data_IF_072583383247
#
_entry.id   IF_072583383247
#
_cell.length_a   1.000
_cell.length_b   1.000
_cell.length_c   1.000
_cell.angle_alpha   90.00
_cell.angle_beta   90.00
_cell.angle_gamma   90.00
#
_symmetry.space_group_name_H-M   'P 1'
#
loop_
_entity.id
_entity.type
_entity.pdbx_description
1 polymer ?
#
# COMPACT_ATOMS: atom_id res chain seq x y z
N UNK A 1 -11.76 -47.71 -33.72
CA UNK A 1 -10.12 -47.04 -34.01
C UNK A 1 -10.49 -45.25 -33.56
N UNK A 2 -10.09 -44.71 -32.52
CA UNK A 2 -10.68 -43.33 -32.23
C UNK A 2 -9.18 -42.80 -32.15
N UNK A 3 -9.17 -41.75 -32.96
CA UNK A 3 -7.60 -40.88 -33.05
C UNK A 3 -7.89 -39.88 -31.81
N UNK A 4 -7.20 -39.77 -30.87
CA UNK A 4 -7.11 -38.66 -29.64
C UNK A 4 -6.19 -37.56 -30.23
N UNK A 5 -6.92 -35.91 -30.46
CA UNK A 5 -6.73 -35.06 -30.67
C UNK A 5 -5.94 -33.90 -29.70
N UNK A 6 -4.61 -34.17 -30.04
CA UNK A 6 -3.74 -33.22 -28.94
C UNK A 6 -3.40 -31.76 -29.39
N UNK A 7 -4.11 -30.59 -28.46
CA UNK A 7 -4.39 -29.57 -28.32
C UNK A 7 -2.82 -28.74 -28.58
N UNK A 8 -2.05 -28.14 -29.57
CA UNK A 8 -0.44 -27.61 -29.46
C UNK A 8 -1.04 -26.08 -29.42
N UNK A 9 -0.05 -26.38 -27.77
CA UNK A 9 0.11 -24.98 -26.91
C UNK A 9 0.83 -24.40 -28.44
N UNK A 10 0.84 -23.03 -28.51
CA UNK A 10 2.00 -21.77 -29.14
C UNK A 10 2.47 -21.47 -28.17
N UNK A 11 3.93 -21.15 -27.58
CA UNK A 11 4.44 -20.68 -27.00
C UNK A 11 4.84 -19.54 -27.75
N UNK A 12 4.58 -18.35 -27.06
CA UNK A 12 4.88 -17.27 -27.80
C UNK A 12 6.35 -16.63 -27.31
N UNK A 13 7.20 -16.57 -28.28
CA UNK A 13 9.03 -16.15 -27.94
C UNK A 13 8.45 -14.59 -27.76
N UNK A 14 8.89 -14.40 -26.73
CA UNK A 14 9.39 -13.03 -26.12
C UNK A 14 10.93 -12.42 -27.10
N UNK A 15 11.15 -11.64 -27.64
CA UNK A 15 12.41 -11.15 -28.60
C UNK A 15 12.43 -10.41 -27.24
N UNK A 16 13.92 -9.99 -27.31
CA UNK A 16 14.77 -9.07 -26.54
C UNK A 16 15.32 -8.14 -27.33
N UNK A 17 14.88 -6.99 -26.41
CA UNK A 17 15.51 -5.61 -27.07
C UNK A 17 16.60 -5.28 -25.67
N UNK A 18 17.82 -5.55 -25.66
CA UNK A 18 18.91 -4.77 -24.57
C UNK A 18 19.28 -4.02 -25.65
N UNK A 19 19.23 -2.76 -24.81
CA UNK A 19 20.13 -1.41 -25.54
C UNK A 19 21.66 -1.37 -24.74
N UNK A 20 22.18 -1.82 -25.95
CA UNK A 20 23.72 -1.62 -25.40
C UNK A 20 24.16 -0.01 -25.38
N UNK A 21 24.18 0.37 -23.96
CA UNK A 21 25.20 1.67 -23.96
C UNK A 21 26.40 1.62 -23.58
N UNK A 22 27.53 1.48 -24.70
CA UNK A 22 28.76 1.22 -23.70
C UNK A 22 29.57 2.63 -23.74
N UNK A 23 30.38 2.82 -22.78
CA UNK A 23 31.82 3.69 -23.21
C UNK A 23 31.19 5.06 -22.66
N UNK A 24 32.10 5.78 -21.46
CA UNK A 24 31.85 6.04 -20.36
C UNK A 24 33.28 6.04 -19.72
N UNK A 25 34.09 5.82 -19.61
CA UNK A 25 35.78 5.63 -19.24
C UNK A 25 36.13 6.65 -18.42
N UNK A 26 35.70 6.49 -16.88
CA UNK A 26 36.71 7.32 -15.90
C UNK A 26 37.09 6.06 -15.13
N UNK A 27 38.42 6.71 -14.83
CA UNK A 27 39.24 5.77 -13.69
C UNK A 27 38.71 6.12 -12.39
N UNK A 28 38.77 5.60 -11.56
CA UNK A 28 38.29 6.04 -10.01
C UNK A 28 38.63 4.92 -9.33
N UNK A 29 39.74 4.54 -8.33
CA UNK A 29 40.04 3.83 -7.81
C UNK A 29 39.68 4.70 -6.23
N UNK A 30 38.78 3.53 -5.49
CA UNK A 30 38.65 3.84 -3.80
C UNK A 30 38.06 1.94 -3.39
N UNK A 31 39.16 1.92 -2.75
CA UNK A 31 38.47 0.65 -1.69
C UNK A 31 37.83 0.15 -1.82
N UNK A 32 37.98 -1.37 -1.57
CA UNK A 32 36.82 -2.16 -0.63
C UNK A 32 37.20 -2.07 0.69
N UNK A 33 35.91 -1.75 0.97
CA UNK A 33 35.62 -2.38 2.56
C UNK A 33 34.33 -3.01 2.82
N UNK A 34 34.59 -4.52 3.39
CA UNK A 34 34.07 -5.48 3.51
C UNK A 34 32.96 -4.84 4.89
N UNK A 35 31.55 -4.49 4.98
CA UNK A 35 30.69 -4.42 5.91
C UNK A 35 29.27 -5.37 5.34
N UNK A 36 29.38 -5.67 6.97
CA UNK A 36 28.06 -5.91 6.86
C UNK A 36 26.59 -5.54 6.87
N UNK A 37 25.73 -6.50 5.93
CA UNK A 37 24.39 -6.41 6.10
C UNK A 37 23.41 -6.38 7.22
N UNK A 38 23.21 -5.27 7.65
CA UNK A 38 22.54 -4.90 9.15
C UNK A 38 21.49 -4.58 8.42
N UNK A 39 20.28 -5.20 8.55
CA UNK A 39 18.77 -5.20 8.04
C UNK A 39 18.49 -3.51 8.74
N UNK A 40 18.46 -2.61 7.81
CA UNK A 40 17.90 -1.30 8.47
C UNK A 40 16.52 -1.29 7.99
N UNK A 41 15.60 -1.54 9.37
CA UNK A 41 14.53 -1.28 9.97
C UNK A 41 14.85 0.29 9.79
N UNK A 42 13.97 0.99 8.74
CA UNK A 42 13.83 2.72 8.39
C UNK A 42 12.65 2.70 8.96
N UNK A 43 12.41 2.84 10.63
CA UNK A 43 11.48 3.81 11.27
C UNK A 43 11.95 5.32 10.80
N UNK A 44 11.26 5.73 9.98
CA UNK A 44 10.86 7.39 9.85
C UNK A 44 10.38 7.96 11.71
N UNK A 45 11.20 8.59 12.21
CA UNK A 45 11.02 9.19 13.29
C UNK A 45 10.84 10.64 12.95
N UNK A 46 9.11 10.60 12.72
CA UNK A 46 8.46 11.62 12.54
C UNK A 46 8.09 12.36 14.10
N UNK A 47 8.82 13.27 14.77
CA UNK A 47 9.17 14.16 16.35
C UNK A 47 7.28 14.19 16.25
N UNK A 48 6.56 13.71 16.93
CA UNK A 48 5.65 14.74 17.75
C UNK A 48 5.67 16.11 18.43
N UNK A 49 5.54 17.15 17.88
CA UNK A 49 5.59 18.20 18.69
C UNK A 49 4.49 18.07 19.91
N UNK A 50 5.18 17.79 21.03
CA UNK A 50 4.23 17.61 22.39
C UNK A 50 4.12 19.43 22.87
N UNK A 51 4.79 19.85 22.30
CA UNK A 51 4.75 21.19 23.19
C UNK A 51 3.30 21.64 23.40
N UNK A 52 1.99 21.12 23.06
CA UNK A 52 0.55 21.19 23.22
C UNK A 52 -0.16 20.73 24.32
N UNK A 53 0.71 20.05 25.11
CA UNK A 53 -0.06 19.42 26.80
C UNK A 53 -0.99 20.15 27.41
N UNK A 54 -1.97 20.48 27.25
CA UNK A 54 -2.79 21.48 27.42
C UNK A 54 -3.71 20.91 28.32
N UNK A 55 -3.22 20.59 29.58
CA UNK A 55 -3.77 19.80 30.88
C UNK A 55 -4.48 20.20 31.36
N UNK A 56 -5.48 21.60 30.84
CA UNK A 56 -6.62 22.14 31.91
C UNK A 56 -7.87 22.45 30.71
N UNK A 57 -8.76 21.20 30.24
CA UNK A 57 -10.06 21.21 30.48
C UNK A 57 -10.55 20.22 29.38
N UNK A 58 -11.32 18.98 29.31
CA UNK A 58 -11.93 17.68 28.86
C UNK A 58 -12.81 18.35 27.58
N UNK A 59 -11.92 19.95 27.00
CA UNK A 59 -12.71 20.69 26.10
C UNK A 59 -12.92 18.98 24.74
N UNK A 60 -13.85 18.59 24.57
CA UNK A 60 -14.48 17.86 23.27
C UNK A 60 -13.33 18.26 22.24
N UNK A 61 -12.64 17.40 21.94
CA UNK A 61 -11.36 17.57 20.72
C UNK A 61 -12.08 17.35 19.37
N UNK A 62 -12.20 18.74 19.14
CA UNK A 62 -13.07 19.22 18.01
C UNK A 62 -12.35 18.80 16.64
N UNK A 63 -13.30 17.15 16.57
CA UNK A 63 -13.39 16.50 15.55
C UNK A 63 -13.92 17.38 14.04
N UNK A 64 -12.84 18.61 13.14
CA UNK A 64 -13.55 19.56 12.61
C UNK A 64 -13.92 18.58 11.23
N UNK A 65 -14.96 18.30 10.31
CA UNK A 65 -14.57 18.01 9.39
C UNK A 65 -14.58 16.77 9.60
N UNK A 66 -14.17 15.73 10.30
CA UNK A 66 -13.75 14.40 10.07
C UNK A 66 -12.40 14.45 9.64
N UNK A 67 -11.76 15.45 10.30
CA UNK A 67 -10.35 15.52 10.24
C UNK A 67 -9.81 15.46 11.45
N UNK A 68 -8.30 14.88 12.24
CA UNK A 68 -7.76 15.04 13.40
C UNK A 68 -6.42 15.45 12.81
N UNK A 69 -5.98 16.35 13.41
CA UNK A 69 -4.85 17.09 12.60
C UNK A 69 -3.78 16.59 13.71
N UNK A 70 -4.07 15.57 15.21
CA UNK A 70 -3.40 15.13 15.45
C UNK A 70 -2.82 13.87 15.11
N UNK A 71 -2.90 13.37 13.89
CA UNK A 71 -2.93 11.98 13.58
C UNK A 71 -1.91 12.31 12.35
N UNK A 72 -0.48 11.56 12.39
CA UNK A 72 0.26 11.62 11.29
C UNK A 72 -0.55 11.43 9.75
N UNK A 73 -0.57 12.33 8.72
CA UNK A 73 -1.18 12.01 7.54
C UNK A 73 -0.48 10.95 6.58
N UNK A 74 0.89 11.39 6.56
CA UNK A 74 1.48 10.44 5.62
C UNK A 74 2.75 10.43 6.10
N UNK A 75 3.60 9.25 5.46
CA UNK A 75 4.89 8.66 5.72
C UNK A 75 5.88 8.29 4.57
N UNK A 76 7.25 9.03 4.76
CA UNK A 76 8.13 8.30 3.53
C UNK A 76 9.04 6.92 3.96
N UNK A 77 9.19 6.39 3.30
CA UNK A 77 10.27 5.14 3.52
C UNK A 77 11.31 5.24 2.08
N UNK A 78 12.23 4.67 2.56
CA UNK A 78 13.26 4.71 1.04
C UNK A 78 14.39 3.52 1.11
N UNK A 79 14.58 2.84 0.23
CA UNK A 79 14.99 1.76 0.42
C UNK A 79 16.12 1.55 -0.97
N UNK A 80 17.23 1.66 -1.10
CA UNK A 80 18.32 1.53 -2.05
C UNK A 80 17.96 2.92 -2.67
N UNK A 81 17.60 2.88 -4.08
CA UNK A 81 16.95 3.91 -5.02
C UNK A 81 15.62 4.39 -4.99
N UNK A 82 14.98 3.66 -4.37
CA UNK A 82 13.24 3.47 -4.35
C UNK A 82 12.70 4.25 -2.93
N UNK A 83 12.48 5.14 -3.14
CA UNK A 83 11.01 6.01 -2.64
C UNK A 83 9.61 5.50 -2.70
N UNK A 84 9.21 5.42 -1.24
CA UNK A 84 7.50 4.83 -1.23
C UNK A 84 7.11 5.80 -0.04
N UNK A 85 5.85 6.81 -0.59
CA UNK A 85 5.49 7.89 -0.18
C UNK A 85 3.08 7.36 0.19
N UNK A 86 3.38 6.92 1.34
CA UNK A 86 1.95 6.42 1.84
C UNK A 86 1.46 7.71 2.75
N UNK A 87 0.29 8.00 2.14
CA UNK A 87 -0.66 8.82 2.80
C UNK A 87 -2.38 9.07 3.18
N UNK A 88 -2.69 9.36 3.74
CA UNK A 88 -4.05 9.54 3.76
C UNK A 88 -4.98 10.82 2.92
N UNK A 89 -5.43 10.21 2.07
CA UNK A 89 -6.68 11.46 1.40
C UNK A 89 -7.69 11.70 1.83
N UNK A 90 -8.14 12.60 1.74
CA UNK A 90 -9.65 13.44 2.16
C UNK A 90 -9.36 13.04 3.56
N UNK A 91 -10.91 12.27 4.60
CA UNK A 91 -10.73 12.41 6.03
C UNK A 91 -10.08 11.41 6.29
N UNK A 92 -9.18 11.45 7.87
CA UNK A 92 -8.87 10.73 8.37
C UNK A 92 -9.22 9.92 9.24
N UNK A 93 -10.68 10.49 9.45
CA UNK A 93 -11.55 9.81 10.78
C UNK A 93 -12.73 9.51 10.31
N UNK A 94 -12.84 8.12 10.52
CA UNK A 94 -14.45 7.19 9.97
C UNK A 94 -15.11 7.04 11.28
N UNK A 95 -16.54 6.61 10.59
CA UNK A 95 -17.07 5.92 11.84
C UNK A 95 -18.12 4.82 10.68
N UNK A 96 -18.39 4.11 11.11
CA UNK A 96 -19.22 3.03 10.63
C UNK A 96 -19.71 3.43 9.18
N UNK A 97 -19.71 2.23 8.06
CA UNK A 97 -19.47 2.42 6.37
C UNK A 97 -18.99 3.96 5.69
N UNK A 98 -18.35 4.76 6.31
CA UNK A 98 -17.72 5.22 5.88
C UNK A 98 -16.17 5.20 5.24
N UNK A 99 -15.94 5.76 4.74
CA UNK A 99 -14.63 5.18 3.48
C UNK A 99 -13.26 6.29 4.29
N UNK A 100 -12.21 4.96 4.22
CA UNK A 100 -11.23 5.67 3.99
C UNK A 100 -9.74 5.78 2.66
N UNK A 101 -9.68 6.32 1.80
CA UNK A 101 -8.33 5.98 1.26
C UNK A 101 -7.07 6.22 1.41
N UNK A 102 -6.35 5.47 0.98
CA UNK A 102 -4.98 5.50 1.30
C UNK A 102 -4.57 5.48 -0.35
N UNK A 103 -3.23 6.62 -0.17
CA UNK A 103 -2.32 6.65 -1.79
C UNK A 103 -1.13 6.31 -1.54
N UNK A 104 -0.98 5.40 -1.93
CA UNK A 104 0.78 4.82 -1.85
C UNK A 104 1.50 5.41 -3.44
N UNK A 105 2.39 6.37 -3.43
CA UNK A 105 3.41 6.78 -4.56
C UNK A 105 4.72 5.80 -4.42
N UNK A 106 5.10 5.28 -5.48
CA UNK A 106 6.46 4.27 -5.60
C UNK A 106 7.37 5.71 -6.24
N UNK A 107 8.58 5.67 -6.63
CA UNK A 107 9.38 6.31 -7.46
C UNK A 107 10.58 5.75 -7.33
N UNK A 108 11.68 5.94 -7.97
CA UNK A 108 12.77 5.47 -7.75
C UNK A 108 13.37 6.47 -8.61
N UNK A 109 14.54 6.58 -8.34
CA UNK A 109 15.53 8.07 -8.56
C UNK A 109 16.80 6.82 -9.49
N UNK A 110 17.50 8.02 -10.11
CA UNK A 110 18.64 7.08 -11.24
C UNK A 110 18.89 5.81 -11.03
N UNK A 111 19.51 4.96 -11.22
CA UNK A 111 19.80 3.50 -11.63
C UNK A 111 19.82 2.39 -10.63
N UNK A 112 19.65 1.56 -11.09
CA UNK A 112 18.74 0.57 -12.10
C UNK A 112 17.73 0.99 -12.22
N UNK A 113 16.60 1.02 -13.10
CA UNK A 113 15.41 1.00 -12.92
C UNK A 113 14.74 -0.50 -12.39
N UNK A 114 13.41 -0.18 -11.74
CA UNK A 114 13.24 -1.18 -11.12
C UNK A 114 11.49 -1.54 -11.36
N UNK A 115 11.04 -2.32 -10.93
CA UNK A 115 9.38 -2.99 -11.31
C UNK A 115 8.98 -3.74 -10.03
N UNK A 116 7.85 -3.00 -9.46
CA UNK A 116 7.43 -3.42 -9.14
C UNK A 116 6.01 -4.67 -9.41
N UNK A 117 6.06 -5.62 -8.84
CA UNK A 117 5.43 -7.14 -9.30
C UNK A 117 4.29 -7.34 -8.47
N UNK A 118 4.60 -6.99 -7.27
CA UNK A 118 3.20 -7.15 -6.42
C UNK A 118 2.95 -6.13 -5.30
N UNK A 119 1.75 -5.53 -4.90
CA UNK A 119 1.98 -4.58 -3.65
C UNK A 119 0.62 -5.02 -2.67
N UNK A 120 0.87 -5.36 -1.48
CA UNK A 120 -0.20 -5.89 -0.49
C UNK A 120 0.06 -4.60 0.35
N UNK A 121 -1.27 -3.92 0.01
CA UNK A 121 -2.04 -2.97 1.44
C UNK A 121 -2.53 -3.35 2.39
N UNK A 122 -1.59 -3.44 3.62
CA UNK A 122 -2.10 -3.73 4.71
C UNK A 122 -2.91 -2.40 5.21
N UNK A 123 -4.30 -2.93 5.12
CA UNK A 123 -5.50 -1.72 5.46
C UNK A 123 -5.07 -1.01 7.35
N UNK A 124 -6.16 -0.51 7.42
CA UNK A 124 -6.73 -0.24 8.69
C UNK A 124 -7.50 -1.55 9.44
N UNK A 125 -7.43 -1.64 10.71
CA UNK A 125 -8.25 -2.98 11.20
C UNK A 125 -10.06 -2.47 11.46
N UNK A 126 -10.61 -3.44 11.11
CA UNK A 126 -12.21 -3.56 10.97
C UNK A 126 -12.81 -2.77 10.15
N UNK A 127 -12.26 -3.03 8.74
CA UNK A 127 -12.21 -2.24 7.16
C UNK A 127 -12.90 -3.57 6.37
N UNK A 128 -13.62 -3.17 5.49
CA UNK A 128 -14.15 -4.26 4.58
C UNK A 128 -13.73 -3.70 2.93
N UNK A 129 -13.91 -4.55 2.49
CA UNK A 129 -14.40 -4.68 1.15
C UNK A 129 -13.70 -3.47 0.09
N UNK A 130 -12.40 -3.58 0.29
CA UNK A 130 -11.30 -2.78 -0.56
C UNK A 130 -11.80 -2.26 -2.46
N UNK A 131 -11.57 -1.29 -2.30
CA UNK A 131 -11.61 -1.05 -4.09
C UNK A 131 -10.37 -0.42 -4.04
N UNK A 132 -9.80 -0.39 -5.30
CA UNK A 132 -8.70 0.44 -5.99
C UNK A 132 -8.50 0.06 -7.26
N UNK A 133 -7.62 1.23 -7.35
CA UNK A 133 -6.93 1.59 -8.65
C UNK A 133 -5.40 1.74 -8.33
N UNK A 134 -4.88 2.02 -9.91
CA UNK A 134 -3.37 1.62 -9.53
C UNK A 134 -3.28 2.76 -11.19
N UNK A 135 -2.48 3.72 -10.80
CA UNK A 135 -1.83 4.81 -11.62
C UNK A 135 -0.50 4.66 -11.95
N UNK A 136 0.05 4.28 -13.39
CA UNK A 136 1.48 3.98 -13.76
C UNK A 136 1.78 4.76 -15.33
N UNK A 137 3.13 4.54 -15.58
CA UNK A 137 3.71 4.92 -16.83
C UNK A 137 3.92 3.56 -17.63
N UNK A 138 3.23 3.17 -18.63
CA UNK A 138 3.43 2.16 -19.68
C UNK A 138 4.61 2.22 -20.30
N UNK A 139 5.06 1.44 -20.90
CA UNK A 139 6.72 1.08 -21.83
C UNK A 139 6.15 1.95 -22.85
N UNK A 140 5.31 2.04 -23.61
CA UNK A 140 4.93 3.50 -24.48
C UNK A 140 5.08 5.20 -23.65
N UNK A 141 5.76 5.04 -22.78
CA UNK A 141 5.25 6.27 -22.02
C UNK A 141 4.30 7.23 -21.66
N UNK A 142 2.76 6.23 -22.00
CA UNK A 142 1.90 6.54 -21.96
C UNK A 142 1.18 6.55 -19.98
N UNK A 143 0.91 7.10 -19.34
CA UNK A 143 -0.21 7.26 -18.21
C UNK A 143 -1.20 6.28 -18.39
N UNK A 144 -1.49 5.46 -17.72
CA UNK A 144 -2.92 4.50 -17.30
C UNK A 144 -2.97 4.26 -16.31
N UNK A 145 -4.45 4.58 -15.85
CA UNK A 145 -5.04 4.40 -14.63
C UNK A 145 -6.08 2.73 -14.80
N UNK A 146 -5.74 1.79 -14.08
CA UNK A 146 -6.55 0.23 -13.48
C UNK A 146 -7.01 0.08 -12.45
N UNK A 147 -9.03 -0.50 -12.49
CA UNK A 147 -9.04 -0.61 -11.30
C UNK A 147 -8.55 -1.89 -11.22
N UNK A 148 -8.44 -2.14 -10.30
CA UNK A 148 -7.71 -3.81 -9.77
C UNK A 148 -8.66 -4.20 -8.86
N UNK A 149 -9.06 -5.64 -9.11
CA UNK A 149 -10.20 -6.42 -8.30
C UNK A 149 -9.20 -6.82 -7.20
N UNK A 150 -9.18 -6.75 -5.68
CA UNK A 150 -8.14 -7.75 -4.41
C UNK A 150 -8.82 -8.84 -5.16
N UNK A 151 -7.86 -9.63 -4.76
CA UNK A 151 -8.09 -11.74 -4.08
C UNK A 151 -8.41 -10.64 -2.34
N UNK A 152 -9.57 -11.77 -2.20
CA UNK A 152 -9.29 -11.82 -0.91
C UNK A 152 -8.38 -12.58 0.35
N UNK A 153 -7.73 -12.03 0.62
CA UNK A 153 -6.44 -13.34 1.75
C UNK A 153 -6.80 -13.57 3.02
N UNK A 154 -8.68 -13.37 3.37
CA UNK A 154 -8.93 -13.32 4.50
C UNK A 154 -8.72 -12.51 5.79
N UNK A 155 -7.55 -11.90 5.63
CA UNK A 155 -7.49 -10.40 6.35
C UNK A 155 -7.90 -9.35 5.36
N UNK A 156 -7.98 -8.03 6.13
CA UNK A 156 -8.40 -7.29 5.47
C UNK A 156 -7.30 -6.44 4.07
N UNK A 157 -6.53 -6.84 4.08
CA UNK A 157 -5.26 -6.59 3.23
C UNK A 157 -6.03 -6.35 1.78
N UNK A 158 -5.13 -5.97 0.50
CA UNK A 158 -5.59 -6.12 -0.90
C UNK A 158 -4.45 -5.95 -0.84
N UNK A 159 -4.33 -6.70 -2.15
CA UNK A 159 -3.65 -7.26 -3.36
C UNK A 159 -3.98 -6.91 -4.25
N UNK A 160 -2.83 -6.46 -4.81
CA UNK A 160 -2.62 -5.86 -6.35
C UNK A 160 -1.23 -7.39 -6.94
N UNK A 161 -1.61 -8.30 -7.60
CA UNK A 161 -0.83 -8.55 -8.25
C UNK A 161 -0.65 -8.03 -10.00
N UNK A 162 -0.24 -8.10 -10.77
CA UNK A 162 -0.14 -7.52 -11.99
C UNK A 162 1.47 -7.99 -12.91
N UNK A 163 1.09 -7.69 -14.48
CA UNK A 163 2.42 -7.99 -14.99
C UNK A 163 3.63 -7.19 -14.63
N UNK A 164 3.47 -6.55 -13.41
CA UNK A 164 4.58 -5.00 -13.45
C UNK A 164 4.21 -3.95 -13.62
N UNK A 165 5.07 -2.76 -12.74
CA UNK A 165 4.49 -1.84 -13.06
C UNK A 165 6.31 -0.90 -12.74
N UNK A 166 6.66 -0.11 -14.16
CA UNK A 166 7.59 0.23 -13.75
C UNK A 166 8.32 1.39 -13.26
N UNK A 167 9.13 1.58 -12.10
CA UNK A 167 9.67 2.86 -11.40
C UNK A 167 10.98 3.50 -11.80
N UNK A 168 11.60 4.42 -12.16
CA UNK A 168 12.89 4.69 -13.01
C UNK A 168 13.21 5.71 -13.35
N UNK A 169 14.06 5.85 -14.13
CA UNK A 169 15.10 7.20 -14.45
C UNK A 169 14.31 8.44 -15.68
N UNK A 170 13.01 7.94 -16.08
CA UNK A 170 12.29 8.97 -16.77
C UNK A 170 10.97 9.51 -16.17
N UNK A 171 11.50 9.29 -14.62
CA UNK A 171 10.44 9.79 -14.02
C UNK A 171 9.18 9.32 -14.07
N UNK A 172 9.53 7.49 -13.81
CA UNK A 172 8.04 6.93 -13.71
C UNK A 172 7.88 6.81 -12.33
N UNK A 173 6.52 6.73 -12.28
CA UNK A 173 5.88 6.49 -10.80
C UNK A 173 4.68 5.71 -11.19
N UNK A 174 4.69 5.08 -9.73
CA UNK A 174 3.73 4.59 -9.73
C UNK A 174 2.69 4.52 -8.64
N UNK A 175 1.22 4.87 -8.29
CA UNK A 175 0.28 5.13 -7.45
C UNK A 175 -0.66 4.53 -7.60
N UNK A 176 -0.69 3.62 -6.41
CA UNK A 176 -1.78 2.74 -5.91
C UNK A 176 -2.76 3.82 -5.40
N UNK A 177 -4.13 3.46 -5.35
CA UNK A 177 -5.20 4.64 -4.16
C UNK A 177 -6.50 3.15 -4.01
N UNK A 178 -6.08 2.84 -2.49
CA UNK A 178 -7.13 1.95 -2.11
C UNK A 178 -7.94 2.63 -1.01
N UNK A 179 -9.21 2.50 -1.31
CA UNK A 179 -10.45 2.77 -0.83
C UNK A 179 -10.81 1.38 -0.10
N UNK A 180 -11.04 1.72 1.54
CA UNK A 180 -11.56 0.78 2.57
C UNK A 180 -13.22 1.54 2.76
N UNK A 181 -13.64 0.25 3.49
CA UNK A 181 -14.72 1.04 4.56
C UNK A 181 -14.81 0.21 5.61
N UNK A 182 -15.47 1.19 6.56
CA UNK A 182 -15.05 1.04 8.19
C UNK A 182 -16.47 -0.12 8.52
N UNK A 183 -16.09 -1.42 9.17
CA UNK A 183 -17.08 -2.43 9.83
C UNK A 183 -17.65 -1.08 11.40
N UNK A 184 -18.63 -0.74 10.76
CA UNK A 184 -19.68 -0.34 12.33
C UNK A 184 -21.04 -0.49 12.01
N UNK A 185 -21.49 -0.82 13.43
CA UNK A 185 -22.71 -0.60 13.34
C UNK A 185 -22.47 -0.66 15.38
N UNK A 186 -22.56 0.80 15.23
CA UNK A 186 -22.48 1.79 17.14
C UNK A 186 -22.86 1.28 18.21
N UNK A 187 -21.37 0.80 18.40
CA UNK A 187 -21.76 0.41 20.22
C UNK A 187 -20.21 1.72 21.03
N UNK A 188 -20.77 2.32 21.18
CA UNK A 188 -20.24 4.00 21.97
C UNK A 188 -19.51 3.06 23.43
N UNK A 189 -18.33 3.02 22.80
CA UNK A 189 -17.01 2.91 23.34
C UNK A 189 -16.22 3.96 23.41
N UNK A 190 -15.60 4.54 23.72
CA UNK A 190 -15.46 6.47 23.38
C UNK A 190 -13.47 5.83 23.27
N UNK A 191 -12.79 4.90 23.22
CA UNK A 191 -11.67 5.39 22.91
C UNK A 191 -11.33 4.52 20.94
N UNK A 192 -11.10 6.07 21.16
CA UNK A 192 -10.25 6.39 19.08
C UNK A 192 -9.31 5.43 18.92
N UNK A 193 -9.10 4.26 18.56
CA UNK A 193 -8.05 3.68 18.10
C UNK A 193 -6.84 4.86 17.26
N UNK A 194 -5.69 4.79 17.24
CA UNK A 194 -5.02 4.81 16.12
C UNK A 194 -4.63 3.82 15.60
N UNK A 195 -4.70 3.75 14.17
CA UNK A 195 -4.47 2.70 13.30
C UNK A 195 -3.54 2.67 12.52
N UNK A 196 -2.99 2.39 12.44
CA UNK A 196 -1.37 2.30 11.32
C UNK A 196 -2.00 1.26 9.98
N UNK A 197 -1.46 1.92 9.08
CA UNK A 197 -1.48 1.24 7.79
C UNK A 197 0.15 0.99 7.39
N UNK A 198 0.44 -0.37 6.71
CA UNK A 198 1.47 -0.75 5.96
C UNK A 198 1.65 -0.78 4.41
N UNK A 199 2.61 -1.30 4.09
CA UNK A 199 2.40 -2.11 2.63
C UNK A 199 3.64 -2.85 2.74
N UNK A 200 3.47 -4.01 1.81
CA UNK A 200 4.38 -4.57 1.58
C UNK A 200 4.86 -5.15 -0.32
N UNK A 201 6.01 -5.12 -0.59
CA UNK A 201 6.09 -4.86 -2.04
C UNK A 201 6.99 -5.64 -2.79
N UNK A 202 6.94 -6.18 -3.58
CA UNK A 202 7.78 -6.95 -4.28
C UNK A 202 8.48 -6.16 -5.45
N UNK A 203 9.83 -5.53 -5.00
CA UNK A 203 10.47 -4.91 -6.17
C UNK A 203 11.97 -5.48 -6.73
N UNK A 204 11.73 -5.34 -8.29
CA UNK A 204 12.75 -6.00 -9.08
C UNK A 204 14.43 -5.61 -8.60
N UNK A 205 15.14 -6.29 -7.98
CA UNK A 205 16.50 -6.55 -7.61
C UNK A 205 16.42 -5.83 -6.15
N UNK A 206 15.50 -5.60 -5.61
CA UNK A 206 15.69 -6.01 -3.71
C UNK A 206 14.42 -6.78 -3.02
N UNK A 207 13.86 -7.27 -3.93
CA UNK A 207 13.29 -8.59 -3.45
C UNK A 207 11.82 -8.10 -2.79
N UNK A 208 11.70 -9.00 -1.82
CA UNK A 208 10.31 -8.33 -1.16
C UNK A 208 10.59 -7.13 -0.10
N UNK A 209 9.93 -6.33 0.11
CA UNK A 209 10.67 -5.34 1.41
C UNK A 209 8.83 -5.07 2.08
N UNK A 210 8.48 -5.16 3.28
CA UNK A 210 8.14 -4.56 4.34
C UNK A 210 8.17 -3.72 4.86
N UNK A 211 7.05 -2.63 5.01
CA UNK A 211 6.86 -1.66 5.63
C UNK A 211 5.61 -1.44 6.50
N UNK A 212 5.42 -2.64 7.68
CA UNK A 212 4.28 -2.70 8.41
C UNK A 212 4.00 -1.24 9.20
N UNK A 213 4.43 -0.20 9.23
CA UNK A 213 3.84 0.97 9.84
C UNK A 213 4.04 1.89 9.38
N UNK A 214 4.01 2.12 8.15
CA UNK A 214 3.88 3.85 7.42
C UNK A 214 2.78 4.27 8.34
N UNK A 215 3.20 5.54 8.65
CA UNK A 215 2.76 6.56 9.84
C UNK A 215 1.45 6.65 9.03
N UNK A 216 0.48 6.82 8.06
CA UNK A 216 -0.52 7.30 7.72
C UNK A 216 -1.27 7.04 8.58
N UNK A 217 -1.28 7.53 9.55
CA UNK A 217 -2.68 7.35 10.75
C UNK A 217 -4.29 7.84 10.04
N UNK A 218 -4.93 6.64 10.55
CA UNK A 218 -6.75 6.97 10.84
C UNK A 218 -7.04 6.76 11.97
N UNK A 219 -8.02 7.08 12.69
CA UNK A 219 -8.94 7.02 13.68
C UNK A 219 -10.68 6.21 12.95
N UNK A 220 -11.03 6.01 13.70
CA UNK A 220 -12.43 5.16 13.65
C UNK A 220 -13.12 5.64 14.74
N UNK A 221 -14.01 6.98 14.47
CA UNK A 221 -14.92 7.00 15.64
C UNK A 221 -16.03 6.01 16.00
N UNK A 222 -16.10 5.21 17.54
CA UNK A 222 -17.42 3.97 17.19
C UNK A 222 -16.95 2.81 16.52
N UNK A 223 -16.00 2.71 16.41
CA UNK A 223 -15.34 1.40 16.00
C UNK A 223 -14.85 0.23 17.08
N UNK A 224 -15.66 -0.29 17.72
CA UNK A 224 -15.35 -1.22 18.37
C UNK A 224 -14.76 -2.75 17.77
N UNK A 225 -13.86 -3.45 18.22
CA UNK A 225 -13.04 -5.03 17.96
C UNK A 225 -14.53 -5.75 17.92
N UNK A 226 -15.15 -6.53 16.54
CA UNK A 226 -16.20 -7.31 16.72
C UNK A 226 -15.38 -8.21 16.94
N UNK A 227 -15.32 -8.69 18.03
CA UNK A 227 -15.55 -10.53 18.10
C UNK A 227 -17.21 -10.82 17.35
N UNK A 228 -16.85 -11.09 16.49
CA UNK A 228 -17.83 -11.32 15.64
C UNK A 228 -19.00 -12.66 16.01
N UNK A 229 -19.58 -13.13 16.40
CA UNK A 229 -20.35 -14.30 17.03
C UNK A 229 -20.58 -14.64 15.49
N UNK A 230 -20.03 -16.25 15.20
CA UNK A 230 -20.28 -17.06 14.08
C UNK A 230 -21.43 -17.01 13.10
N UNK A 231 -22.07 -16.63 13.85
CA UNK A 231 -23.39 -16.73 13.07
C UNK A 231 -24.04 -15.41 12.16
N UNK A 232 -23.12 -13.92 12.60
CA UNK A 232 -23.53 -13.48 12.03
C UNK A 232 -22.13 -13.13 10.36
N UNK A 233 -21.15 -13.55 10.78
CA UNK A 233 -20.04 -14.06 9.67
C UNK A 233 -20.93 -14.95 8.80
N UNK A 234 -21.32 -15.66 8.98
CA UNK A 234 -22.15 -16.91 8.49
C UNK A 234 -23.44 -16.25 7.42
N UNK A 235 -24.07 -15.37 8.17
CA UNK A 235 -24.90 -14.60 7.24
C UNK A 235 -24.03 -13.41 6.70
N UNK A 236 -23.11 -13.75 6.46
CA UNK A 236 -22.38 -12.05 5.28
C UNK A 236 -21.98 -12.95 4.44
N UNK A 237 -21.41 -13.49 4.65
CA UNK A 237 -20.82 -14.41 3.93
C UNK A 237 -21.69 -15.47 3.03
N UNK A 238 -22.81 -16.10 3.77
CA UNK A 238 -23.14 -17.23 2.79
C UNK A 238 -25.08 -16.79 2.22
N UNK A 239 -24.96 -15.55 2.65
CA UNK A 239 -26.74 -14.69 2.54
C UNK A 239 -26.18 -13.94 0.61
N UNK A 240 -25.22 -13.96 -0.30
CA UNK A 240 -24.57 -13.53 -0.84
C UNK A 240 -24.86 -14.87 -2.25
N UNK A 241 -25.12 -15.84 -1.69
CA UNK A 241 -25.66 -17.33 -2.77
C UNK A 241 -27.08 -17.55 -2.91
N UNK A 242 -28.01 -16.54 -2.52
CA UNK A 242 -29.25 -16.81 -2.48
C UNK A 242 -30.64 -15.47 -3.39
N UNK A 243 -30.31 -15.38 -4.31
CA UNK A 243 -31.36 -14.04 -4.82
C UNK A 243 -30.93 -14.28 -6.43
#
# INVERSE_FOLDING_TARGET
MSRSSTPTRRLAAVATAAALFATGLLTGTANAETGSVESVTGSSGGSVDVSNLDLVGSAERVIENGNDPDLQRSDTATVDNVTITREVVGQNVGAGRRQVTFRTTFSAAGTPDRLITRIDDQGPNYTGSPSAKITYTKADGGRTTETLTSTPDGAANYVAPGPGWPIGGAGATVVLEVTYTWYGTMRQEYTAYVQNSGIIVDISGLGTQNFPSMKAQTRCDGCAGYTMSNDEFLKIFLGSFGS
#
